data_IF_774231743353
#
_entry.id   IF_774231743353
#
_cell.length_a   1.000
_cell.length_b   1.000
_cell.length_c   1.000
_cell.angle_alpha   90.00
_cell.angle_beta   90.00
_cell.angle_gamma   90.00
#
_symmetry.space_group_name_H-M   'P 1'
#
loop_
_entity.id
_entity.type
_entity.pdbx_description
1 polymer ?
#
# COMPACT_ATOMS: atom_id res chain seq x y z
N UNK A 1 1.05 -11.58 17.86
CA UNK A 1 0.35 -12.16 16.32
C UNK A 1 -0.45 -13.03 16.18
N UNK A 2 0.29 -14.50 16.39
CA UNK A 2 -0.53 -15.43 16.56
C UNK A 2 -1.85 -15.35 16.93
N UNK A 3 -1.73 -14.82 18.62
CA UNK A 3 -3.02 -14.55 19.15
C UNK A 3 -3.91 -13.26 18.69
N UNK A 4 -3.56 -12.22 17.63
CA UNK A 4 -4.38 -11.62 17.02
C UNK A 4 -5.32 -12.50 15.82
N UNK A 5 -4.54 -12.99 14.94
CA UNK A 5 -4.72 -14.33 13.86
C UNK A 5 -6.22 -14.75 14.19
N UNK A 6 -5.52 -15.62 15.78
CA UNK A 6 -6.75 -16.77 16.21
C UNK A 6 -8.05 -15.90 16.83
N UNK A 7 -7.61 -14.97 16.49
CA UNK A 7 -9.32 -14.13 17.55
C UNK A 7 -9.97 -13.41 16.53
N UNK A 8 -9.39 -13.13 15.47
CA UNK A 8 -10.00 -12.23 14.61
C UNK A 8 -10.28 -13.81 13.29
N UNK A 9 -11.94 -14.06 12.82
CA UNK A 9 -12.36 -15.19 12.38
C UNK A 9 -11.72 -15.42 10.29
N UNK A 10 -11.62 -13.10 9.96
CA UNK A 10 -11.41 -13.49 8.82
C UNK A 10 -9.99 -12.97 9.27
N UNK A 11 -9.09 -12.99 9.44
CA UNK A 11 -7.56 -13.16 9.62
C UNK A 11 -6.96 -14.28 9.85
N UNK A 12 -7.84 -14.86 10.74
CA UNK A 12 -7.39 -16.65 10.52
C UNK A 12 -7.97 -17.21 9.24
N UNK A 13 -8.80 -16.82 8.62
CA UNK A 13 -9.44 -17.30 7.35
C UNK A 13 -8.14 -16.77 5.95
N UNK A 14 -7.71 -15.83 6.11
CA UNK A 14 -6.66 -15.15 5.30
C UNK A 14 -5.55 -15.83 5.48
N UNK A 15 -5.20 -16.42 6.86
CA UNK A 15 -3.77 -17.05 6.96
C UNK A 15 -4.00 -18.42 6.24
N UNK A 16 -4.57 -19.23 6.12
CA UNK A 16 -5.24 -20.45 5.45
C UNK A 16 -4.68 -20.03 4.76
N UNK A 17 -5.85 -19.29 3.28
CA UNK A 17 -4.89 -18.98 2.48
C UNK A 17 -3.88 -18.55 1.50
N UNK A 18 -2.93 -17.83 2.32
CA UNK A 18 -1.49 -17.76 2.75
C UNK A 18 -0.84 -19.27 2.34
N UNK A 19 -0.94 -20.04 3.60
CA UNK A 19 -0.81 -21.17 3.69
C UNK A 19 -0.78 -21.76 2.20
N UNK A 20 -2.08 -22.34 2.14
CA UNK A 20 -2.70 -22.39 0.60
C UNK A 20 -2.31 -21.79 -0.79
N UNK A 21 -2.08 -20.67 -1.18
CA UNK A 21 -1.17 -20.41 -2.23
C UNK A 21 0.28 -20.27 -2.30
N UNK A 22 1.21 -20.73 -1.26
CA UNK A 22 2.87 -20.83 -1.29
C UNK A 22 2.60 -21.77 -1.26
N UNK A 23 1.65 -23.24 -1.69
CA UNK A 23 1.93 -24.22 -2.00
C UNK A 23 2.43 -24.56 -3.71
N UNK A 24 1.52 -23.71 -4.30
CA UNK A 24 1.59 -23.37 -5.83
C UNK A 24 2.78 -22.83 -6.25
N UNK A 25 3.30 -21.58 -5.32
CA UNK A 25 4.04 -20.44 -5.49
C UNK A 25 5.06 -20.46 -6.53
N UNK A 26 5.43 -20.10 -7.48
CA UNK A 26 6.82 -20.55 -8.07
C UNK A 26 7.30 -18.70 -8.56
N UNK A 27 8.35 -18.55 -7.91
CA UNK A 27 9.34 -17.31 -8.20
C UNK A 27 9.05 -16.65 -9.60
N UNK A 28 8.36 -15.65 -10.16
CA UNK A 28 9.28 -15.51 -11.79
C UNK A 28 10.15 -14.53 -12.12
N UNK A 29 11.25 -14.38 -10.78
CA UNK A 29 12.56 -13.72 -11.44
C UNK A 29 13.61 -15.02 -11.20
N UNK A 30 13.46 -15.77 -10.91
CA UNK A 30 14.15 -16.87 -10.39
C UNK A 30 14.89 -17.12 -8.70
N UNK A 31 14.17 -16.11 -7.87
CA UNK A 31 14.64 -15.92 -6.63
C UNK A 31 14.47 -17.33 -6.17
N UNK A 32 15.02 -17.19 -4.17
CA UNK A 32 14.86 -18.10 -3.74
C UNK A 32 13.41 -18.45 -2.87
N UNK A 33 12.77 -19.39 -3.85
CA UNK A 33 11.22 -19.59 -3.08
C UNK A 33 10.73 -19.85 -1.58
N UNK A 34 12.02 -20.06 -0.60
CA UNK A 34 11.85 -19.97 0.49
C UNK A 34 12.40 -18.36 1.00
N UNK A 35 13.21 -17.91 0.72
CA UNK A 35 13.79 -16.71 1.19
C UNK A 35 12.72 -15.55 0.97
N UNK A 36 11.91 -15.67 -0.46
CA UNK A 36 10.81 -14.76 -0.40
C UNK A 36 9.64 -15.37 0.41
N UNK A 37 9.74 -16.39 1.09
CA UNK A 37 8.80 -16.60 2.17
C UNK A 37 8.94 -16.37 3.37
N UNK A 38 10.54 -16.40 3.68
CA UNK A 38 10.28 -15.71 4.75
C UNK A 38 10.20 -14.40 5.05
N UNK A 39 10.94 -13.52 3.94
CA UNK A 39 10.58 -12.35 4.27
C UNK A 39 9.14 -11.63 4.28
N UNK A 40 8.38 -12.59 3.52
CA UNK A 40 7.14 -11.98 3.76
C UNK A 40 6.32 -12.55 5.34
N UNK A 41 6.84 -13.78 5.49
CA UNK A 41 6.30 -14.41 7.21
C UNK A 41 7.13 -12.59 7.97
N UNK A 42 8.71 -12.89 7.84
CA UNK A 42 9.27 -11.05 8.94
C UNK A 42 8.35 -10.48 8.75
N UNK A 43 7.75 -9.80 7.82
CA UNK A 43 6.90 -8.36 7.59
C UNK A 43 5.76 -9.00 8.44
N UNK A 44 4.70 -9.74 8.82
CA UNK A 44 3.77 -10.30 8.74
C UNK A 44 3.93 -10.53 10.75
N UNK A 45 5.25 -11.36 10.68
CA UNK A 45 5.81 -11.40 12.28
C UNK A 45 6.18 -9.93 13.34
N UNK A 46 6.43 -9.11 12.28
CA UNK A 46 6.98 -7.35 12.97
C UNK A 46 5.83 -6.59 13.47
N UNK A 47 4.61 -7.03 12.57
CA UNK A 47 3.22 -6.44 12.65
C UNK A 47 2.30 -6.22 14.37
N UNK A 48 2.87 -7.86 15.12
CA UNK A 48 2.85 -7.50 16.19
C UNK A 48 1.44 -8.21 16.33
N UNK A 49 0.49 -7.06 17.45
CA UNK A 49 -1.10 -7.49 17.21
C UNK A 49 -2.07 -6.39 16.56
N UNK A 50 -1.30 -5.73 15.47
CA UNK A 50 -1.54 -4.94 14.85
C UNK A 50 -2.47 -5.05 13.25
N UNK A 51 -3.88 -5.35 13.70
CA UNK A 51 -4.71 -6.45 12.91
C UNK A 51 -4.78 -5.34 11.23
N UNK A 52 -4.68 -4.42 11.48
CA UNK A 52 -4.28 -3.72 10.13
C UNK A 52 -2.72 -4.00 9.24
N UNK A 53 -1.80 -4.17 10.38
CA UNK A 53 -1.10 -4.53 9.26
C UNK A 53 -0.46 -5.92 9.36
N UNK A 54 -1.28 -6.93 9.65
CA UNK A 54 -0.85 -7.89 9.63
C UNK A 54 -2.27 -8.48 8.82
N UNK A 55 -2.90 -7.81 8.22
CA UNK A 55 -4.14 -7.70 7.07
C UNK A 55 -3.19 -7.57 5.91
N UNK A 56 -2.78 -6.26 6.21
CA UNK A 56 -1.79 -5.80 4.38
C UNK A 56 -0.81 -6.80 4.33
N UNK A 57 0.25 -7.03 5.14
CA UNK A 57 0.90 -8.11 5.45
C UNK A 57 0.83 -9.58 4.39
N UNK A 58 -0.67 -10.30 5.43
CA UNK A 58 -0.98 -11.04 4.69
C UNK A 58 -1.63 -10.61 3.11
N UNK A 59 -2.12 -9.91 2.76
CA UNK A 59 -2.55 -9.46 1.39
C UNK A 59 -1.22 -9.43 0.88
N UNK A 60 -0.07 -8.80 0.67
CA UNK A 60 1.29 -8.75 0.18
C UNK A 60 1.49 -10.04 -0.56
N UNK A 61 1.64 -11.13 0.76
CA UNK A 61 1.40 -12.23 0.27
C UNK A 61 1.17 -13.21 -0.64
N UNK A 62 -0.52 -12.94 -0.50
CA UNK A 62 -1.23 -13.42 -1.58
C UNK A 62 -0.64 -12.82 -2.87
N UNK A 63 -0.55 -11.55 -2.77
CA UNK A 63 -0.38 -10.57 -4.15
C UNK A 63 1.16 -11.43 -4.70
N UNK A 64 1.90 -11.73 -3.85
CA UNK A 64 2.91 -12.35 -4.36
C UNK A 64 3.33 -13.63 -4.68
N UNK A 65 2.15 -14.54 -4.23
CA UNK A 65 2.10 -15.90 -4.61
C UNK A 65 1.17 -16.17 -5.85
N UNK A 66 0.62 -15.28 -6.52
CA UNK A 66 -0.50 -15.07 -7.33
C UNK A 66 -1.47 -14.03 -7.48
N UNK A 67 -2.37 -14.12 -6.38
CA UNK A 67 -3.84 -12.78 -6.58
C UNK A 67 -4.50 -12.92 -5.23
N UNK A 68 -4.31 -12.04 -5.04
CA UNK A 68 -5.48 -11.99 -3.30
C UNK A 68 -6.65 -11.88 -3.90
N UNK A 69 -7.88 -12.60 -3.37
CA UNK A 69 -9.03 -12.66 -3.70
C UNK A 69 -9.73 -10.84 -3.07
N UNK A 70 -10.58 -10.64 -3.84
CA UNK A 70 -10.96 -9.50 -3.72
C UNK A 70 -11.88 -9.30 -2.03
N UNK A 71 -12.81 -10.19 -1.85
CA UNK A 71 -12.82 -9.50 0.06
C UNK A 71 -11.93 -9.26 0.46
N UNK A 72 -10.50 -10.31 1.16
CA UNK A 72 -8.97 -10.00 1.21
C UNK A 72 -8.81 -8.21 0.74
N UNK A 73 -8.71 -8.14 -0.27
CA UNK A 73 -8.20 -6.89 -0.99
C UNK A 73 -9.10 -5.58 -0.01
N UNK A 74 -10.88 -5.97 0.36
CA UNK A 74 -11.75 -5.08 0.63
C UNK A 74 -11.25 -4.79 2.83
N UNK A 75 -10.94 -6.02 2.88
CA UNK A 75 -11.08 -6.23 4.40
C UNK A 75 -9.57 -5.20 4.77
N UNK A 76 -8.76 -5.56 3.96
CA UNK A 76 -7.21 -4.68 4.26
C UNK A 76 -7.27 -3.13 3.70
N UNK A 77 -8.01 -2.81 2.88
CA UNK A 77 -8.35 -0.88 2.79
C UNK A 77 -9.94 -0.89 3.83
N UNK A 78 -9.97 -1.62 4.38
CA UNK A 78 -11.30 -1.06 5.54
C UNK A 78 -10.70 -0.94 6.90
N UNK A 79 -9.65 -2.05 6.89
CA UNK A 79 -8.78 -2.08 8.49
C UNK A 79 -7.63 -0.79 8.24
N UNK A 80 -6.82 -0.92 7.14
CA UNK A 80 -5.80 0.19 6.99
C UNK A 80 -6.27 1.67 7.23
N UNK A 81 -7.75 2.16 6.06
CA UNK A 81 -8.16 3.47 6.00
C UNK A 81 -8.89 3.34 7.55
N UNK A 82 -9.21 2.83 8.15
CA UNK A 82 -9.82 2.95 9.64
C UNK A 82 -7.84 3.59 10.87
N UNK A 83 -7.36 2.87 10.30
CA UNK A 83 -6.13 2.95 10.76
C UNK A 83 -5.39 4.59 10.64
N UNK A 84 -5.43 4.81 9.28
CA UNK A 84 -5.03 6.26 8.97
C UNK A 84 -5.78 7.18 8.95
N UNK A 85 -7.43 6.86 9.48
CA UNK A 85 -7.96 7.86 10.06
C UNK A 85 -7.67 8.13 11.47
N UNK A 86 -7.52 6.87 12.10
CA UNK A 86 -6.90 6.85 13.70
C UNK A 86 -5.99 7.53 13.95
N UNK A 87 -4.87 7.65 13.00
CA UNK A 87 -3.29 8.44 13.10
C UNK A 87 -3.38 9.48 12.94
N UNK A 88 -4.23 10.10 11.96
CA UNK A 88 -4.69 11.36 12.07
C UNK A 88 -5.19 11.94 12.98
N UNK A 89 -6.52 11.52 13.73
CA UNK A 89 -6.85 12.02 14.92
C UNK A 89 -5.99 12.00 16.39
N UNK A 90 -5.31 11.20 16.11
CA UNK A 90 -4.24 11.21 17.64
C UNK A 90 -3.10 11.98 17.46
N UNK A 91 -2.72 12.88 16.22
CA UNK A 91 -1.61 13.49 15.90
C UNK A 91 -2.35 15.19 15.01
N UNK A 92 -3.39 15.91 15.85
CA UNK A 92 -3.43 16.94 14.88
C UNK A 92 -2.46 18.14 14.40
N UNK A 93 -2.24 18.44 13.15
CA UNK A 93 -0.98 19.64 12.91
C UNK A 93 0.16 19.40 13.25
N UNK A 94 -0.04 17.85 13.28
CA UNK A 94 1.75 17.12 13.63
C UNK A 94 2.35 17.64 11.93
N UNK A 95 3.79 17.89 12.65
CA UNK A 95 4.64 17.93 11.05
C UNK A 95 4.88 16.91 9.92
N UNK A 96 5.15 16.44 9.32
CA UNK A 96 5.61 15.61 7.98
C UNK A 96 6.16 14.77 8.66
N UNK A 97 5.58 13.68 8.80
CA UNK A 97 6.35 12.48 9.14
C UNK A 97 7.25 11.74 7.89
N UNK A 98 8.25 11.03 8.28
CA UNK A 98 8.96 10.08 7.40
C UNK A 98 7.91 9.24 6.57
N UNK A 99 8.34 8.92 5.19
CA UNK A 99 7.60 7.75 4.67
C UNK A 99 8.09 6.78 5.37
N UNK A 100 6.86 6.24 4.75
CA UNK A 100 6.55 5.07 5.79
C UNK A 100 7.41 3.42 4.97
N UNK A 101 7.66 2.85 5.89
CA UNK A 101 9.05 2.13 5.27
C UNK A 101 8.57 0.05 5.51
N UNK A 102 7.80 0.39 6.61
CA UNK A 102 7.17 -1.14 6.93
C UNK A 102 5.66 -1.01 6.63
N UNK A 103 5.19 -2.57 6.43
CA UNK A 103 3.89 -2.61 5.88
C UNK A 103 2.89 -2.50 7.28
N UNK A 104 2.18 -1.84 6.85
CA UNK A 104 0.94 -1.02 8.54
C UNK A 104 1.42 0.01 8.73
N UNK A 105 2.86 0.67 8.38
CA UNK A 105 3.29 2.13 8.79
C UNK A 105 2.54 3.04 8.34
N UNK A 106 1.79 3.84 9.07
CA UNK A 106 1.28 5.33 8.83
C UNK A 106 1.90 6.46 8.94
N UNK A 107 1.89 7.65 8.13
CA UNK A 107 2.84 8.81 8.38
C UNK A 107 1.55 9.74 7.90
N UNK A 108 1.86 11.16 8.66
CA UNK A 108 1.02 12.24 8.30
C UNK A 108 2.52 12.89 6.96
N UNK A 109 1.96 13.40 5.89
CA UNK A 109 2.12 14.60 4.88
C UNK A 109 1.49 15.44 4.24
N UNK A 110 1.66 16.01 3.28
CA UNK A 110 1.37 16.72 2.34
C UNK A 110 1.42 16.83 1.17
N UNK A 111 0.26 16.54 0.39
CA UNK A 111 0.60 17.30 -1.33
C UNK A 111 1.20 17.84 -1.97
N UNK A 112 2.16 17.78 -2.47
CA UNK A 112 2.61 18.41 -3.36
C UNK A 112 2.60 19.15 -4.12
N UNK A 113 2.45 17.92 -5.34
CA UNK A 113 1.86 18.03 -6.56
C UNK A 113 0.69 17.20 -7.20
N UNK A 114 0.03 17.23 -8.28
CA UNK A 114 -1.01 16.38 -8.85
C UNK A 114 -1.15 16.80 -9.95
N UNK A 115 -0.79 15.97 -10.70
CA UNK A 115 -0.71 15.79 -12.42
C UNK A 115 -0.85 14.76 -13.13
N UNK A 116 -1.20 14.63 -14.32
CA UNK A 116 -0.94 13.55 -15.31
C UNK A 116 0.08 12.71 -14.96
N UNK A 117 -0.21 11.15 -15.10
CA UNK A 117 1.00 10.32 -14.78
C UNK A 117 2.41 10.79 -15.70
N UNK A 118 2.17 11.68 -16.71
CA UNK A 118 3.97 11.93 -17.62
C UNK A 118 3.70 13.25 -17.00
N UNK A 119 3.35 14.03 -16.28
CA UNK A 119 3.67 14.83 -14.95
C UNK A 119 3.25 16.45 -16.05
N UNK A 120 2.85 16.82 -17.34
CA UNK A 120 2.69 17.73 -18.20
C UNK A 120 1.53 18.53 -18.04
N UNK A 121 0.31 17.95 -17.51
CA UNK A 121 -0.98 18.88 -16.86
C UNK A 121 -1.30 18.56 -15.33
N UNK A 122 -2.42 19.79 -15.26
CA UNK A 122 -3.12 19.16 -14.07
C UNK A 122 -3.88 18.39 -13.86
N UNK A 123 -3.48 17.16 -12.87
CA UNK A 123 -4.78 16.20 -12.43
C UNK A 123 -5.94 16.52 -12.51
N UNK A 124 -6.42 17.92 -12.12
CA UNK A 124 -7.65 18.59 -11.87
C UNK A 124 -8.89 18.62 -13.17
N UNK A 125 -8.03 19.04 -14.43
CA UNK A 125 -8.62 19.24 -15.72
C UNK A 125 -8.56 18.26 -16.65
N UNK A 126 -7.35 17.09 -16.44
CA UNK A 126 -7.21 16.43 -17.27
C UNK A 126 -8.18 14.74 -17.87
N UNK A 127 -8.16 14.60 -18.74
CA UNK A 127 -9.24 13.60 -19.30
C UNK A 127 -9.12 12.41 -17.98
N UNK A 128 -10.01 11.43 -18.36
CA UNK A 128 -9.75 10.18 -17.75
C UNK A 128 -8.59 9.19 -18.10
N UNK A 129 -8.36 8.94 -18.92
CA UNK A 129 -7.17 8.02 -19.52
C UNK A 129 -6.02 8.74 -19.98
N UNK A 130 -5.36 10.17 -18.65
CA UNK A 130 -4.43 10.82 -18.03
C UNK A 130 -3.46 10.21 -17.64
N UNK A 131 -4.34 9.28 -16.55
CA UNK A 131 -3.52 8.88 -15.59
C UNK A 131 -3.30 9.89 -14.38
N UNK A 132 -3.08 9.26 -12.87
CA UNK A 132 -2.15 10.13 -11.85
C UNK A 132 -1.02 10.16 -11.51
N UNK A 133 -0.30 11.17 -10.89
CA UNK A 133 1.04 10.97 -10.75
C UNK A 133 0.40 12.36 -9.24
N UNK A 134 0.60 11.92 -8.52
CA UNK A 134 0.97 12.35 -6.72
C UNK A 134 2.49 12.39 -6.19
N UNK A 135 3.00 13.58 -5.83
CA UNK A 135 3.80 13.56 -5.08
C UNK A 135 3.46 14.32 -3.76
N UNK A 136 4.67 13.22 -2.66
CA UNK A 136 3.87 14.31 -1.21
C UNK A 136 5.26 14.86 -0.31
N UNK A 137 5.58 15.67 0.64
CA UNK A 137 6.39 16.25 1.02
C UNK A 137 7.41 15.59 1.76
N UNK A 138 7.27 14.10 2.18
CA UNK A 138 7.84 13.54 2.74
C UNK A 138 8.95 12.50 1.91
N UNK A 139 8.80 12.71 0.31
CA UNK A 139 9.29 12.09 -0.65
C UNK A 139 8.21 11.06 -1.17
N UNK A 140 7.09 10.71 -0.86
CA UNK A 140 6.19 9.66 -1.28
C UNK A 140 5.70 9.82 -3.10
N UNK A 141 5.67 9.37 -3.59
CA UNK A 141 4.90 9.45 -4.91
C UNK A 141 3.82 8.15 -5.31
N UNK A 142 3.29 8.53 -5.87
CA UNK A 142 1.84 7.22 -6.01
C UNK A 142 1.40 7.19 -7.52
N UNK A 143 1.38 6.57 -8.26
CA UNK A 143 1.22 6.74 -9.87
C UNK A 143 0.29 5.54 -10.62
N UNK A 144 -0.87 5.95 -11.28
CA UNK A 144 -2.26 5.17 -11.62
C UNK A 144 -1.73 5.51 -13.20
N UNK A 145 -2.33 4.59 -14.24
CA UNK A 145 -2.55 4.75 -15.53
C UNK A 145 -4.25 5.43 -15.76
N UNK A 146 -5.18 5.41 -14.33
CA UNK A 146 -6.07 5.57 -14.43
C UNK A 146 -6.03 6.86 -13.79
N UNK A 147 -7.06 8.00 -13.99
CA UNK A 147 -7.41 8.97 -13.56
C UNK A 147 -8.06 8.89 -11.85
N UNK A 148 -7.16 8.83 -10.80
CA UNK A 148 -7.77 8.29 -9.48
C UNK A 148 -8.80 9.19 -9.01
N UNK A 149 -9.28 9.26 -8.88
CA UNK A 149 -10.88 9.90 -8.02
C UNK A 149 -10.71 10.44 -6.91
N UNK A 150 -10.07 10.13 -6.14
CA UNK A 150 -9.77 10.47 -5.04
C UNK A 150 -8.19 11.48 -5.17
N UNK A 151 -7.30 11.27 -5.89
CA UNK A 151 -6.12 12.38 -6.02
C UNK A 151 -7.22 13.42 -7.35
N UNK A 152 -7.95 13.33 -7.84
CA UNK A 152 -8.71 14.26 -9.19
C UNK A 152 -9.10 15.09 -8.20
N UNK A 153 -9.79 15.11 -6.77
CA UNK A 153 -10.79 15.90 -5.99
C UNK A 153 -9.58 16.76 -5.28
N UNK A 154 -8.96 16.24 -4.74
CA UNK A 154 -7.40 17.05 -4.01
C UNK A 154 -7.10 18.07 -4.26
N UNK A 155 -6.17 18.36 -3.31
CA UNK A 155 -5.27 19.88 -4.06
C UNK A 155 -4.17 19.77 -3.35
N UNK A 156 -3.13 20.60 -3.90
CA UNK A 156 -1.87 20.70 -3.34
C UNK A 156 -1.72 21.03 -2.44
N UNK A 157 -1.31 21.05 -1.02
CA UNK A 157 -1.41 21.56 0.32
C UNK A 157 -2.26 20.75 1.02
N UNK A 158 -3.00 19.74 0.58
CA UNK A 158 -3.96 18.77 1.65
C UNK A 158 -3.51 18.13 2.17
N UNK A 159 -3.29 17.83 3.85
CA UNK A 159 -2.95 16.76 4.39
C UNK A 159 -3.36 15.91 4.01
N UNK A 160 -2.24 14.76 4.20
CA UNK A 160 -2.67 13.15 4.03
C UNK A 160 -2.38 12.64 4.76
N UNK A 161 -2.59 11.41 5.11
CA UNK A 161 -1.61 9.91 5.80
C UNK A 161 -1.49 8.91 4.81
N UNK A 162 -0.21 8.47 4.72
CA UNK A 162 0.26 7.74 3.94
C UNK A 162 0.59 6.32 4.00
N UNK A 163 0.10 5.28 4.33
CA UNK A 163 0.61 4.15 5.02
C UNK A 163 1.07 3.19 4.42
N UNK A 164 2.33 2.57 4.16
CA UNK A 164 2.92 1.27 3.11
C UNK A 164 2.08 -0.04 3.42
N UNK A 165 1.06 -0.73 2.62
CA UNK A 165 0.73 -2.08 2.32
C UNK A 165 0.92 -3.17 1.86
N UNK A 166 2.08 -2.85 1.20
CA UNK A 166 2.74 -3.59 0.07
C UNK A 166 3.79 -3.64 -0.19
N UNK A 167 5.11 -4.21 -0.10
CA UNK A 167 6.51 -4.53 -0.32
C UNK A 167 6.77 -5.95 -1.36
N UNK A 168 7.14 -5.47 -2.50
CA UNK A 168 7.20 -6.32 -3.68
C UNK A 168 8.38 -7.36 -3.21
N UNK A 169 8.03 -8.45 -2.57
CA UNK A 169 9.70 -9.43 -2.71
C UNK A 169 9.75 -10.29 -3.85
N UNK A 170 9.61 -10.50 -4.81
CA UNK A 170 9.97 -11.08 -5.90
C UNK A 170 10.49 -10.42 -7.42
N UNK A 171 11.39 -9.74 -6.51
CA UNK A 171 12.15 -8.89 -7.65
C UNK A 171 13.20 -8.84 -7.78
N UNK A 172 13.43 -8.55 -8.96
CA UNK A 172 15.10 -8.78 -9.12
C UNK A 172 16.14 -7.67 -8.41
N UNK A 173 17.75 -8.04 -8.15
CA UNK A 173 18.57 -7.56 -7.04
C UNK A 173 18.72 -5.90 -7.26
N UNK A 174 18.41 -5.43 -6.33
CA UNK A 174 18.33 -4.26 -6.20
C UNK A 174 17.49 -3.25 -6.92
N UNK A 175 15.88 -3.82 -7.19
CA UNK A 175 14.80 -2.90 -7.99
C UNK A 175 14.03 -3.64 -6.72
N UNK A 176 13.82 -1.96 -6.08
CA UNK A 176 12.67 -2.11 -5.03
C UNK A 176 11.06 -1.17 -5.56
N UNK A 177 11.32 -0.86 -6.65
CA UNK A 177 10.30 -0.28 -7.21
C UNK A 177 8.72 -0.98 -6.61
N UNK A 178 7.61 -0.40 -6.88
CA UNK A 178 6.41 -1.26 -6.66
C UNK A 178 5.79 -1.02 -4.97
N UNK A 179 6.47 -0.44 -4.35
CA UNK A 179 5.52 0.07 -2.70
C UNK A 179 4.82 0.71 -3.28
N UNK A 180 3.39 -0.01 -2.61
CA UNK A 180 2.05 0.24 -2.79
C UNK A 180 1.36 0.89 -1.26
N UNK A 181 0.93 2.34 -1.82
CA UNK A 181 0.69 3.01 -0.58
C UNK A 181 -0.88 3.31 -0.26
N UNK A 182 -1.20 3.10 1.10
CA UNK A 182 -2.68 3.45 0.93
C UNK A 182 -2.77 5.01 0.92
N UNK A 183 -3.53 5.75 0.58
CA UNK A 183 -3.55 7.12 1.26
C UNK A 183 -4.95 7.42 1.26
N UNK A 184 -5.02 8.59 1.99
CA UNK A 184 -6.25 9.56 2.05
C UNK A 184 -6.15 11.02 2.53
N UNK A 185 -6.61 11.82 2.01
CA UNK A 185 -6.70 12.90 1.73
C UNK A 185 -7.79 13.62 2.95
N UNK A 186 -6.95 13.93 4.24
CA UNK A 186 -7.92 14.21 5.23
C UNK A 186 -8.76 15.64 4.84
N UNK A 187 -8.54 16.49 4.10
CA UNK A 187 -10.09 17.37 4.00
C UNK A 187 -11.07 16.88 3.47
N UNK A 188 -11.17 16.06 1.81
CA UNK A 188 -11.96 15.98 1.29
C UNK A 188 -12.24 14.12 1.22
N UNK A 189 -11.66 13.49 2.30
CA UNK A 189 -11.63 12.04 2.36
C UNK A 189 -11.41 11.55 1.51
N UNK A 190 -10.68 11.65 0.20
CA UNK A 190 -10.84 10.95 -1.03
C UNK A 190 -9.70 10.21 -0.25
N UNK A 191 -9.80 8.69 -1.09
CA UNK A 191 -8.56 7.74 -0.90
C UNK A 191 -8.20 6.99 -2.29
N UNK A 192 -7.19 6.67 -2.00
CA UNK A 192 -6.59 5.89 -3.11
C UNK A 192 -5.16 4.86 -2.80
N UNK A 193 -4.95 3.84 -3.58
CA UNK A 193 -3.81 2.77 -3.59
C UNK A 193 -3.43 2.69 -4.26
N UNK A 194 -2.20 3.31 -4.38
CA UNK A 194 -1.08 3.19 -5.91
C UNK A 194 0.21 3.00 -5.43
N UNK A 195 1.23 2.45 -6.32
CA UNK A 195 2.33 2.37 -5.75
C UNK A 195 3.39 3.53 -6.37
N UNK A 196 4.20 3.16 -5.97
CA UNK A 196 5.60 4.48 -5.78
C UNK A 196 6.10 4.22 -7.21
N UNK A 197 5.93 3.64 -8.21
CA UNK A 197 6.20 3.57 -9.12
C UNK A 197 5.70 3.03 -10.68
N UNK A 198 5.42 3.51 -11.63
CA UNK A 198 4.91 3.68 -13.07
C UNK A 198 3.93 1.54 -13.70
N UNK A 199 6.12 1.29 -12.92
CA UNK A 199 6.21 0.03 -13.52
C UNK A 199 6.52 -0.83 -11.66
N UNK A 200 5.83 -2.15 -11.83
CA UNK A 200 6.59 -2.55 -10.47
C UNK A 200 7.88 -3.85 -10.83
N UNK A 201 8.69 -4.05 -9.70
CA UNK A 201 10.11 -4.56 -9.88
C UNK A 201 9.98 -5.39 -11.04
N UNK A 202 10.98 -5.54 -11.67
CA UNK A 202 11.61 -6.61 -12.47
C UNK A 202 10.99 -6.10 -14.18
N UNK A 203 9.59 -5.11 -14.53
CA UNK A 203 9.85 -4.75 -15.70
C UNK A 203 9.51 -3.38 -15.94
N UNK A 204 9.16 -3.09 -17.52
CA UNK A 204 8.57 -2.30 -17.78
C UNK A 204 7.62 -2.58 -18.90
#
# INVERSE_FOLDING_TARGET
MEKAICADPQLSAIDALVAEAFTGFEPAFGGDKRKIARALIDDRNACGQDAACIVSAQNNALQTYGNAPSWVQDYNIALIGKKALDTAARHPGSPDQPLPSSIGQCALTHITALTTRLGDDPLETAGPEAGSLARFSNGGAGVSYEREPGLASSKAGDPVVMCLISIPRDCPQADERGRVYYGVDLTIKGTWVLPDSQHLCGGA
#
